data_IF_318274442371
#
_entry.id   IF_318274442371
#
_cell.length_a   1.000
_cell.length_b   1.000
_cell.length_c   1.000
_cell.angle_alpha   90.00
_cell.angle_beta   90.00
_cell.angle_gamma   90.00
#
_symmetry.space_group_name_H-M   'P 1'
#
loop_
_entity.id
_entity.type
_entity.pdbx_description
1 polymer ?
#
# COMPACT_ATOMS: atom_id res chain seq x y z
N UNK A 1 19.18 8.04 -16.20
CA UNK A 1 18.27 7.47 -15.32
C UNK A 1 17.28 6.64 -16.47
N UNK A 2 16.55 5.51 -16.49
CA UNK A 2 16.00 4.69 -17.03
C UNK A 2 13.92 5.11 -17.21
N UNK A 3 13.48 4.75 -17.75
CA UNK A 3 12.28 4.58 -17.88
C UNK A 3 11.44 3.90 -16.67
N UNK A 4 12.30 3.34 -16.31
CA UNK A 4 11.68 2.48 -14.91
C UNK A 4 11.64 3.06 -13.47
N UNK A 5 12.39 4.32 -13.69
CA UNK A 5 12.96 4.44 -12.07
C UNK A 5 11.80 5.83 -12.58
N UNK A 6 11.52 6.36 -13.89
CA UNK A 6 10.37 7.46 -13.78
C UNK A 6 8.55 6.85 -13.38
N UNK A 7 8.34 5.33 -14.01
CA UNK A 7 7.45 4.72 -13.63
C UNK A 7 7.17 4.29 -12.05
N UNK A 8 8.47 3.79 -11.73
CA UNK A 8 8.06 3.68 -9.93
C UNK A 8 7.96 4.52 -9.17
N UNK A 9 8.70 5.86 -9.72
CA UNK A 9 8.27 7.50 -8.74
C UNK A 9 6.84 7.63 -9.31
N UNK A 10 6.55 7.57 -10.19
CA UNK A 10 5.03 7.74 -10.76
C UNK A 10 4.11 6.69 -9.97
N UNK A 11 4.32 5.85 -9.69
CA UNK A 11 3.58 4.89 -8.89
C UNK A 11 3.26 5.14 -7.49
N UNK A 12 4.63 5.23 -6.75
CA UNK A 12 4.87 5.64 -5.56
C UNK A 12 3.70 7.50 -5.15
N UNK A 13 3.81 8.38 -6.57
CA UNK A 13 3.29 9.46 -6.33
C UNK A 13 1.72 9.07 -6.18
N UNK A 14 1.50 8.40 -7.01
CA UNK A 14 -0.35 8.33 -7.33
C UNK A 14 -0.84 7.20 -6.27
N UNK A 15 -0.35 5.91 -6.25
CA UNK A 15 -0.62 4.65 -5.55
C UNK A 15 -0.01 4.52 -4.15
N UNK A 16 1.00 5.17 -3.53
CA UNK A 16 2.00 4.78 -2.66
C UNK A 16 2.38 3.24 -2.66
N UNK A 17 2.77 3.00 -3.89
CA UNK A 17 3.46 1.79 -4.00
C UNK A 17 4.95 1.40 -4.46
N UNK A 18 5.55 0.85 -4.57
CA UNK A 18 6.55 0.22 -5.43
C UNK A 18 6.97 -0.87 -5.38
N UNK A 19 7.86 -1.76 -6.15
CA UNK A 19 8.88 -3.01 -5.71
C UNK A 19 10.28 -2.60 -5.27
N UNK A 20 10.83 -3.04 -3.80
CA UNK A 20 11.93 -3.69 -3.50
C UNK A 20 12.53 -4.50 -3.97
N UNK A 21 13.91 -4.51 -4.53
CA UNK A 21 14.79 -5.88 -4.67
C UNK A 21 15.97 -6.05 -3.95
N UNK A 22 15.75 -6.63 -2.96
CA UNK A 22 16.83 -7.18 -2.09
C UNK A 22 17.97 -8.32 -2.67
N UNK A 23 19.12 -7.16 -3.22
CA UNK A 23 20.13 -7.59 -3.97
C UNK A 23 21.22 -8.72 -3.20
N UNK A 24 20.95 -8.81 -2.25
CA UNK A 24 21.66 -10.06 -1.42
C UNK A 24 21.13 -11.54 -1.56
N UNK A 25 19.69 -11.17 -1.62
CA UNK A 25 19.02 -12.30 -1.46
C UNK A 25 17.64 -12.71 -2.29
N UNK A 26 17.99 -11.92 -3.18
CA UNK A 26 17.11 -11.71 -5.02
C UNK A 26 15.77 -11.75 -4.36
N UNK A 27 15.03 -11.41 -3.17
CA UNK A 27 13.76 -11.04 -2.86
C UNK A 27 13.33 -9.97 -3.28
N UNK A 28 11.96 -9.88 -4.01
CA UNK A 28 11.13 -8.78 -4.31
C UNK A 28 9.77 -8.44 -3.01
N UNK A 29 10.19 -7.20 -2.70
CA UNK A 29 9.24 -6.88 -1.90
C UNK A 29 8.65 -6.04 -2.13
N UNK A 30 6.85 -5.97 -2.39
CA UNK A 30 5.91 -4.43 -2.47
C UNK A 30 5.89 -3.77 -1.54
N UNK A 31 6.46 -2.20 -2.03
CA UNK A 31 5.65 -1.27 -0.97
C UNK A 31 4.36 -0.61 -1.26
N UNK A 32 3.85 -0.78 -0.33
CA UNK A 32 2.43 -0.37 0.15
C UNK A 32 2.21 0.84 0.98
N UNK A 33 1.79 2.25 0.65
CA UNK A 33 1.95 2.71 1.67
C UNK A 33 0.26 3.18 1.80
N UNK A 34 0.19 3.54 2.58
CA UNK A 34 -0.99 4.57 3.61
C UNK A 34 -1.35 5.31 3.73
N UNK A 35 -1.66 6.72 3.25
CA UNK A 35 -1.15 8.32 3.72
C UNK A 35 -2.49 8.43 3.43
N UNK A 36 -2.13 9.74 5.07
CA UNK A 36 -3.52 10.66 4.81
C UNK A 36 -4.92 9.72 5.18
N UNK A 37 -5.86 9.85 4.43
CA UNK A 37 -7.56 9.12 5.02
C UNK A 37 -7.49 8.29 4.07
N UNK A 38 -7.92 7.09 4.88
CA UNK A 38 -8.37 5.90 4.18
C UNK A 38 -9.82 6.35 3.64
N UNK A 39 -10.29 6.24 2.23
CA UNK A 39 -11.45 6.79 1.97
C UNK A 39 -12.30 5.52 0.98
N UNK A 40 -13.51 5.16 0.96
CA UNK A 40 -14.34 4.01 0.34
C UNK A 40 -14.13 3.94 -0.85
N UNK A 41 -14.81 5.44 -1.58
CA UNK A 41 -14.87 5.53 -2.87
C UNK A 41 -14.06 7.15 -3.06
N UNK A 42 -14.04 7.53 -4.11
CA UNK A 42 -13.84 8.66 -4.35
C UNK A 42 -14.16 9.70 -3.91
N UNK A 43 -14.74 9.97 -3.10
CA UNK A 43 -15.38 11.31 -2.21
C UNK A 43 -14.88 12.05 -2.25
N UNK A 44 -13.40 12.03 -1.58
CA UNK A 44 -12.46 13.71 -1.38
C UNK A 44 -12.15 14.23 -2.49
N UNK A 45 -11.77 15.32 -2.26
CA UNK A 45 -11.16 16.36 -3.41
C UNK A 45 -9.96 15.68 -3.84
N UNK A 46 -9.31 15.98 -5.20
CA UNK A 46 -8.64 15.70 -5.63
C UNK A 46 -6.81 16.25 -4.99
N UNK A 47 -7.07 17.53 -4.09
CA UNK A 47 -5.84 17.78 -3.53
C UNK A 47 -6.03 17.37 -2.09
N UNK A 48 -6.62 16.63 -2.04
CA UNK A 48 -6.52 15.79 -0.15
C UNK A 48 -5.55 14.69 -0.48
N UNK A 49 -4.42 14.29 -0.06
CA UNK A 49 -4.38 13.55 0.57
C UNK A 49 -5.17 12.13 1.05
N UNK A 50 -5.15 10.80 0.46
CA UNK A 50 -6.02 10.02 0.81
C UNK A 50 -5.15 8.47 0.10
N UNK A 51 -5.72 7.37 0.73
CA UNK A 51 -5.59 6.21 0.55
C UNK A 51 -6.76 5.63 0.50
N UNK A 52 -7.30 5.24 -1.55
CA UNK A 52 -8.42 4.68 -1.78
C UNK A 52 -8.55 3.41 -2.00
N UNK A 53 -9.71 2.97 -1.17
CA UNK A 53 -9.81 1.27 -1.17
C UNK A 53 -10.28 0.82 -2.55
N UNK A 54 -10.38 1.55 -3.50
CA UNK A 54 -10.82 1.14 -4.86
C UNK A 54 -9.05 0.74 -5.96
N UNK A 55 -8.08 1.25 -4.85
CA UNK A 55 -6.52 1.11 -5.87
C UNK A 55 -6.17 0.09 -4.92
N UNK A 56 -6.38 -0.05 -3.44
CA UNK A 56 -5.45 -1.08 -2.36
C UNK A 56 -5.67 -2.31 -3.22
N UNK A 57 -6.93 -2.67 -2.73
CA UNK A 57 -7.41 -4.09 -2.85
C UNK A 57 -7.09 -4.53 -4.30
N UNK A 58 -7.25 -4.16 -5.41
CA UNK A 58 -6.87 -4.69 -6.96
C UNK A 58 -4.98 -4.67 -6.24
N UNK A 59 -4.17 -4.11 -5.64
CA UNK A 59 -2.93 -4.30 -5.95
C UNK A 59 -2.72 -5.49 -4.63
N UNK A 60 -3.80 -5.53 -3.73
CA UNK A 60 -3.01 -6.49 -2.71
C UNK A 60 -3.09 -7.98 -3.15
N UNK A 61 -4.62 -8.13 -3.86
CA UNK A 61 -4.83 -9.53 -4.93
C UNK A 61 -3.26 -9.75 -5.72
N UNK A 62 -2.83 -8.76 -6.74
CA UNK A 62 -1.70 -8.84 -7.25
C UNK A 62 -0.47 -9.19 -6.66
N UNK A 63 -0.14 -8.72 -5.83
CA UNK A 63 0.97 -9.52 -4.56
C UNK A 63 0.71 -10.85 -4.40
N UNK A 64 -0.40 -11.23 -4.02
CA UNK A 64 -0.99 -12.45 -3.61
C UNK A 64 -0.54 -13.38 -4.42
N UNK A 65 -0.91 -12.88 -5.89
CA UNK A 65 -0.81 -13.90 -6.87
C UNK A 65 0.36 -13.73 -8.07
N UNK A 66 1.01 -12.72 -7.83
CA UNK A 66 2.44 -12.31 -8.37
C UNK A 66 3.75 -13.39 -7.79
N UNK A 67 3.86 -14.57 -8.46
CA UNK A 67 5.30 -15.79 -7.92
C UNK A 67 6.67 -14.61 -7.68
N UNK A 68 6.69 -13.47 -8.28
CA UNK A 68 7.70 -12.58 -8.06
C UNK A 68 8.20 -12.16 -6.96
N UNK A 69 6.78 -11.46 -6.74
CA UNK A 69 6.59 -10.72 -5.29
C UNK A 69 6.70 -11.92 -4.11
N UNK A 70 7.90 -11.81 -3.43
CA UNK A 70 7.53 -12.26 -1.82
C UNK A 70 7.29 -12.02 -0.28
N UNK A 71 7.33 -11.03 -0.48
CA UNK A 71 6.80 -10.35 0.59
C UNK A 71 5.69 -8.51 0.19
N UNK A 72 5.49 -8.50 1.37
CA UNK A 72 4.58 -7.10 1.40
C UNK A 72 5.35 -5.85 2.32
N UNK A 73 5.71 -4.70 2.37
CA UNK A 73 5.98 -4.01 3.50
C UNK A 73 5.09 -2.95 3.21
N UNK A 74 4.22 -2.57 4.40
CA UNK A 74 2.73 -1.35 4.56
C UNK A 74 3.71 -0.43 5.41
N UNK A 75 3.62 0.64 5.28
CA UNK A 75 3.91 2.05 5.83
C UNK A 75 2.82 2.87 5.49
N UNK A 76 2.84 3.28 7.11
CA UNK A 76 1.51 3.25 7.69
C UNK A 76 1.78 4.78 8.25
N UNK A 77 0.79 6.22 7.53
CA UNK A 77 0.78 7.39 8.02
C UNK A 77 0.04 8.34 7.83
N UNK A 78 -1.52 7.58 8.31
CA UNK A 78 -2.97 7.56 8.22
C UNK A 78 -3.76 8.40 9.46
N UNK A 79 -4.05 9.53 9.33
CA UNK A 79 -5.77 9.72 10.21
C UNK A 79 -6.28 8.86 10.39
N UNK A 80 -6.84 7.69 9.69
CA UNK A 80 -7.88 6.95 9.45
C UNK A 80 -8.93 7.13 8.47
N UNK A 81 -10.01 6.49 8.82
CA UNK A 81 -10.71 6.89 7.90
C UNK A 81 -12.24 6.61 7.94
N UNK A 82 -12.24 5.80 6.39
CA UNK A 82 -13.51 4.87 6.59
C UNK A 82 -13.40 3.65 6.88
N UNK A 83 -13.94 2.98 8.28
CA UNK A 83 -14.04 2.49 8.90
C UNK A 83 -14.00 0.83 7.82
N UNK A 84 -15.34 0.71 7.38
CA UNK A 84 -15.38 -0.25 6.36
C UNK A 84 -14.23 -0.66 5.61
N UNK A 85 -14.15 0.06 4.64
CA UNK A 85 -12.76 0.35 3.92
C UNK A 85 -11.01 -0.33 4.27
N UNK A 86 -11.16 0.63 5.51
CA UNK A 86 -9.84 -0.10 6.32
C UNK A 86 -9.76 -1.19 7.46
N UNK A 87 -11.18 -2.05 7.32
CA UNK A 87 -11.38 -3.19 7.53
C UNK A 87 -11.26 -4.86 6.43
N UNK A 88 -11.89 -3.78 5.81
CA UNK A 88 -11.51 -4.79 4.29
C UNK A 88 -10.36 -5.21 3.75
N UNK A 89 -9.38 -3.71 3.68
CA UNK A 89 -7.78 -3.84 3.22
C UNK A 89 -6.93 -4.23 4.55
N UNK A 90 -7.52 -4.69 5.63
CA UNK A 90 -6.91 -5.29 6.95
C UNK A 90 -6.77 -6.99 6.83
N UNK A 91 -8.35 -7.16 6.39
CA UNK A 91 -8.63 -8.60 6.15
C UNK A 91 -7.79 -9.06 5.30
N UNK A 92 -8.07 -8.43 3.75
CA UNK A 92 -7.26 -9.00 2.68
C UNK A 92 -5.63 -8.80 3.32
N UNK A 93 -4.89 -7.84 3.80
CA UNK A 93 -3.56 -8.18 4.32
C UNK A 93 -3.52 -9.55 5.16
N UNK A 94 -4.38 -9.62 6.02
CA UNK A 94 -4.16 -10.91 6.99
C UNK A 94 -4.43 -12.17 6.16
N UNK A 95 -5.18 -12.42 4.90
CA UNK A 95 -5.43 -13.43 4.18
C UNK A 95 -4.30 -13.54 3.47
N UNK A 96 -3.41 -12.61 3.52
CA UNK A 96 -1.64 -12.66 1.93
C UNK A 96 -1.39 -14.14 2.47
N UNK A 97 -0.70 -14.94 1.96
CA UNK A 97 -0.02 -16.30 2.32
C UNK A 97 1.27 -15.65 2.21
N UNK A 98 1.52 -14.46 1.53
CA UNK A 98 3.33 -14.04 1.53
C UNK A 98 3.34 -13.10 3.05
N UNK A 99 4.91 -12.89 4.02
CA UNK A 99 5.25 -12.07 4.84
C UNK A 99 4.73 -10.86 4.29
N UNK A 100 4.16 -10.03 6.02
CA UNK A 100 3.78 -8.92 5.62
C UNK A 100 4.47 -8.02 7.29
N UNK A 101 5.37 -7.00 6.51
CA UNK A 101 5.98 -6.37 7.60
C UNK A 101 5.01 -5.00 7.64
N UNK A 102 4.53 -4.27 8.94
CA UNK A 102 4.21 -3.22 8.83
C UNK A 102 4.95 -1.91 9.66
N UNK A 103 5.35 -0.95 8.90
CA UNK A 103 5.96 0.21 9.67
C UNK A 103 5.20 1.55 10.03
N UNK A 104 4.93 1.60 11.05
CA UNK A 104 3.85 2.82 11.51
C UNK A 104 4.88 4.45 11.50
N UNK A 105 4.55 5.40 10.76
CA UNK A 105 5.30 6.69 10.46
C UNK A 105 4.70 7.78 11.03
N UNK A 106 5.61 8.38 11.97
CA UNK A 106 4.63 9.73 12.29
C UNK A 106 3.33 9.17 12.98
N UNK A 107 2.25 9.97 12.89
CA UNK A 107 0.95 9.62 13.57
C UNK A 107 0.19 8.91 12.75
N UNK A 108 0.02 7.69 12.84
CA UNK A 108 -1.01 6.61 12.48
C UNK A 108 -1.94 6.48 13.52
N UNK A 109 -3.46 7.16 13.08
CA UNK A 109 -4.37 6.73 14.35
C UNK A 109 -6.07 5.48 13.37
N UNK A 110 -6.99 5.92 14.64
CA UNK A 110 -7.96 5.09 14.51
C UNK A 110 -7.95 3.76 13.83
N UNK A 111 -8.52 3.96 12.77
CA UNK A 111 -8.60 2.70 12.04
C UNK A 111 -7.26 2.33 10.87
N UNK A 112 -7.22 3.29 10.66
CA UNK A 112 -5.06 3.05 9.86
C UNK A 112 -4.14 2.59 10.84
N UNK A 113 -4.87 2.08 11.89
CA UNK A 113 -4.06 1.00 12.64
C UNK A 113 -3.69 -0.23 12.92
#
# INVERSE_FOLDING_TARGET
MSEQKEVKNQEIKEYGQMELADNRQQHKLHLLSIIGEVEGHECLSANTKTTKYEHVLPKLAQVEDDREIDGLLVLLNTVGGDVESGLAIAEMIASLSKPVVSLVLGGSHSIGV
#
